data_IF_931873430401
#
_entry.id   IF_931873430401
#
_cell.length_a   1.000
_cell.length_b   1.000
_cell.length_c   1.000
_cell.angle_alpha   90.00
_cell.angle_beta   90.00
_cell.angle_gamma   90.00
#
_symmetry.space_group_name_H-M   'P 1'
#
loop_
_entity.id
_entity.type
_entity.pdbx_description
1 polymer ?
#
# COMPACT_ATOMS: atom_id res chain seq x y z
N UNK A 1 -7.23 19.57 -31.32
CA UNK A 1 -8.02 19.48 -30.17
C UNK A 1 -8.49 18.30 -29.96
N UNK A 2 -7.75 17.42 -29.43
CA UNK A 2 -8.13 16.21 -28.78
C UNK A 2 -8.82 16.30 -27.88
N UNK A 3 -10.37 15.84 -27.96
CA UNK A 3 -11.15 15.92 -26.63
C UNK A 3 -10.41 14.76 -25.76
N UNK A 4 -9.94 15.53 -24.62
CA UNK A 4 -8.87 14.63 -23.59
C UNK A 4 -10.71 14.29 -22.59
N UNK A 5 -11.07 12.66 -22.79
CA UNK A 5 -12.42 12.25 -22.32
C UNK A 5 -12.14 12.05 -20.67
N UNK A 6 -12.81 13.16 -19.96
CA UNK A 6 -12.69 13.12 -18.83
C UNK A 6 -12.98 11.71 -17.92
N UNK A 7 -11.64 10.97 -17.18
CA UNK A 7 -12.50 9.47 -16.82
C UNK A 7 -13.09 9.77 -15.39
N UNK A 8 -14.52 8.87 -15.33
CA UNK A 8 -15.25 9.03 -14.34
C UNK A 8 -14.98 8.04 -13.26
N UNK A 9 -14.65 8.24 -12.10
CA UNK A 9 -14.27 7.34 -11.01
C UNK A 9 -15.34 7.32 -10.00
N UNK A 10 -15.74 5.66 -9.64
CA UNK A 10 -16.82 5.61 -8.50
C UNK A 10 -16.17 4.95 -7.75
N UNK A 11 -16.58 5.55 -6.10
CA UNK A 11 -16.01 5.22 -5.25
C UNK A 11 -16.82 4.23 -4.04
N UNK A 12 -16.64 3.02 -3.73
CA UNK A 12 -17.70 2.01 -2.56
C UNK A 12 -16.55 1.88 -1.66
N UNK A 13 -17.39 3.22 -0.14
CA UNK A 13 -16.65 2.27 0.96
C UNK A 13 -16.20 3.87 0.88
N UNK A 14 -17.07 4.82 0.66
CA UNK A 14 -16.36 6.17 0.77
C UNK A 14 -16.34 7.08 1.96
N UNK A 15 -16.97 6.76 3.03
CA UNK A 15 -17.48 7.23 4.07
C UNK A 15 -15.99 6.46 5.10
N UNK A 16 -15.78 5.99 4.89
CA UNK A 16 -14.01 5.24 5.48
C UNK A 16 -13.19 6.02 4.96
N UNK A 17 -11.95 5.79 5.93
CA UNK A 17 -10.84 6.68 5.87
C UNK A 17 -9.80 6.12 4.78
N UNK A 18 -9.75 4.47 3.74
CA UNK A 18 -9.47 4.51 2.44
C UNK A 18 -10.23 5.33 1.25
N UNK A 19 -11.46 4.93 1.15
CA UNK A 19 -12.26 5.66 0.24
C UNK A 19 -12.20 7.31 0.33
N UNK A 20 -11.96 7.55 1.66
CA UNK A 20 -12.17 9.47 1.82
C UNK A 20 -10.54 10.01 1.41
N UNK A 21 -9.82 9.22 1.80
CA UNK A 21 -8.43 9.75 0.95
C UNK A 21 -8.49 9.28 -0.27
N UNK A 22 -8.55 8.27 -0.96
CA UNK A 22 -8.73 8.17 -2.69
C UNK A 22 -9.82 9.40 -2.85
N UNK A 23 -11.05 9.50 -1.99
CA UNK A 23 -12.03 11.04 -2.90
C UNK A 23 -11.22 12.02 -2.89
N UNK A 24 -9.99 12.44 -1.63
CA UNK A 24 -9.19 13.40 -1.48
C UNK A 24 -8.08 13.78 -2.61
N UNK A 25 -7.63 12.72 -3.16
CA UNK A 25 -6.58 12.70 -4.57
C UNK A 25 -7.78 12.78 -5.57
N UNK A 26 -8.37 11.98 -5.42
CA UNK A 26 -9.43 12.31 -6.89
C UNK A 26 -9.88 13.49 -7.44
N UNK A 27 -10.78 14.04 -5.79
CA UNK A 27 -10.64 15.43 -6.19
C UNK A 27 -10.35 16.45 -6.79
N UNK A 28 -8.56 16.29 -6.48
CA UNK A 28 -8.07 17.43 -7.34
C UNK A 28 -7.16 17.02 -8.45
N UNK A 29 -7.62 15.43 -8.90
CA UNK A 29 -6.77 14.29 -10.14
C UNK A 29 -7.25 15.47 -11.56
N UNK A 30 -6.36 15.67 -12.42
CA UNK A 30 -6.98 16.79 -13.52
C UNK A 30 -7.25 16.18 -14.40
N UNK A 31 -7.69 14.68 -14.74
CA UNK A 31 -8.21 13.87 -15.46
C UNK A 31 -9.24 12.94 -15.63
N UNK A 32 -9.63 13.31 -13.80
CA UNK A 32 -10.36 12.62 -12.98
C UNK A 32 -12.12 13.41 -12.98
N UNK A 33 -13.13 12.97 -13.34
CA UNK A 33 -14.77 13.37 -12.54
C UNK A 33 -14.69 11.82 -11.60
N UNK A 34 -15.35 12.71 -10.75
CA UNK A 34 -15.81 11.60 -9.30
C UNK A 34 -17.44 11.19 -9.68
N UNK A 35 -17.32 10.44 -10.00
CA UNK A 35 -18.73 9.76 -9.96
C UNK A 35 -19.66 9.62 -8.73
N UNK A 36 -20.44 8.05 -9.11
CA UNK A 36 -21.03 7.56 -7.79
C UNK A 36 -19.85 7.38 -6.67
N UNK A 37 -20.72 7.68 -5.25
CA UNK A 37 -20.03 7.67 -3.97
C UNK A 37 -20.76 6.70 -3.08
N UNK A 38 -20.53 5.12 -2.77
CA UNK A 38 -21.62 4.55 -2.10
C UNK A 38 -20.84 4.26 -0.78
N UNK A 39 -21.65 3.88 0.03
CA UNK A 39 -21.32 3.61 1.68
C UNK A 39 -22.65 2.06 2.17
N UNK A 40 -22.12 1.58 2.99
CA UNK A 40 -23.08 0.64 3.03
C UNK A 40 -23.64 0.87 4.17
N UNK A 41 -23.66 1.41 5.71
CA UNK A 41 -24.26 1.64 6.50
C UNK A 41 -24.88 3.42 6.88
N UNK A 42 -24.36 4.15 5.84
CA UNK A 42 -24.36 5.51 6.13
C UNK A 42 -24.67 5.92 4.48
N UNK A 43 -25.85 5.30 3.90
CA UNK A 43 -26.14 5.26 2.31
C UNK A 43 -27.30 6.77 2.72
N UNK A 44 -27.66 7.21 1.71
CA UNK A 44 -28.81 8.71 1.94
C UNK A 44 -27.71 9.74 2.98
N UNK A 45 -26.44 9.81 3.95
CA UNK A 45 -26.43 10.64 4.37
C UNK A 45 -24.89 11.10 3.24
N UNK A 46 -25.41 13.10 3.70
CA UNK A 46 -24.29 14.00 2.71
C UNK A 46 -22.82 13.26 3.15
N UNK A 47 -21.95 13.22 2.52
CA UNK A 47 -20.43 12.89 2.28
C UNK A 47 -19.70 14.03 3.40
N UNK A 48 -20.20 14.72 3.59
CA UNK A 48 -19.59 16.01 4.24
C UNK A 48 -19.61 16.20 6.27
N UNK A 49 -20.56 14.99 6.04
CA UNK A 49 -20.80 14.40 7.48
C UNK A 49 -20.11 13.41 8.14
N UNK A 50 -19.21 12.90 7.31
CA UNK A 50 -18.40 11.58 7.30
C UNK A 50 -17.02 12.16 6.65
N UNK A 51 -16.88 13.14 5.92
CA UNK A 51 -15.13 13.55 5.14
C UNK A 51 -15.46 15.13 5.12
N UNK A 52 -15.21 16.04 6.24
CA UNK A 52 -15.97 17.56 6.07
C UNK A 52 -14.54 17.98 5.74
N UNK A 53 -13.15 17.73 5.40
CA UNK A 53 -12.48 18.21 4.94
C UNK A 53 -12.70 18.12 3.26
N UNK A 54 -13.23 17.13 2.52
CA UNK A 54 -13.30 17.35 1.20
C UNK A 54 -14.28 18.14 0.80
N UNK A 55 -14.01 19.34 1.01
CA UNK A 55 -15.30 20.56 0.79
C UNK A 55 -15.79 20.54 -0.73
N UNK A 56 -14.73 19.99 -1.80
CA UNK A 56 -15.81 20.31 -2.92
C UNK A 56 -16.73 18.70 -3.10
N UNK A 57 -16.54 17.79 -2.32
CA UNK A 57 -17.89 16.95 -2.56
C UNK A 57 -18.84 16.72 -1.13
N UNK A 58 -18.65 18.05 -0.66
CA UNK A 58 -19.46 17.76 0.96
C UNK A 58 -20.56 17.75 0.75
N UNK A 59 -21.43 17.92 -0.69
CA UNK A 59 -23.20 17.83 -0.66
C UNK A 59 -23.02 16.48 -1.27
N UNK A 60 -22.30 16.23 -1.52
CA UNK A 60 -22.80 14.50 -2.93
C UNK A 60 -23.23 13.73 -1.50
N UNK A 61 -24.50 13.09 -1.87
CA UNK A 61 -25.24 12.05 -0.76
C UNK A 61 -24.48 10.64 -1.77
N UNK A 62 -24.35 9.96 -0.40
CA UNK A 62 -23.67 8.32 -0.59
C UNK A 62 -24.91 7.25 -0.42
N UNK A 63 -24.90 6.81 -1.93
CA UNK A 63 -25.52 5.76 -2.54
C UNK A 63 -25.57 4.70 -1.83
N UNK A 64 -26.14 3.29 -1.60
CA UNK A 64 -26.24 2.30 -1.42
C UNK A 64 -24.95 1.53 -2.10
N UNK A 65 -24.19 0.85 -1.75
CA UNK A 65 -23.12 -0.10 -2.26
C UNK A 65 -24.07 -1.23 -2.77
N UNK A 66 -24.14 -0.94 -4.47
CA UNK A 66 -24.12 -1.88 -4.99
C UNK A 66 -24.04 -1.90 -6.60
N UNK A 67 -23.88 -2.70 -7.06
CA UNK A 67 -23.39 -3.05 -8.95
C UNK A 67 -24.02 -1.83 -9.43
N UNK A 68 -25.66 -1.85 -9.17
CA UNK A 68 -25.78 -1.01 -10.16
C UNK A 68 -25.36 0.67 -10.15
N UNK A 69 -25.13 1.00 -8.68
CA UNK A 69 -24.83 2.23 -8.27
C UNK A 69 -23.40 2.61 -9.12
N UNK A 70 -22.42 1.68 -9.23
CA UNK A 70 -20.81 1.32 -9.86
C UNK A 70 -21.38 1.43 -11.27
N UNK A 71 -22.00 1.38 -12.06
CA UNK A 71 -21.85 0.86 -13.07
C UNK A 71 -22.03 2.45 -13.68
N UNK A 72 -21.58 2.16 -15.32
CA UNK A 72 -21.81 3.63 -15.89
C UNK A 72 -20.30 4.51 -15.54
N UNK A 73 -19.18 3.85 -14.84
CA UNK A 73 -18.15 4.77 -14.73
C UNK A 73 -16.83 3.64 -15.26
N UNK A 74 -16.09 4.41 -15.63
CA UNK A 74 -14.68 4.13 -16.05
C UNK A 74 -13.73 3.51 -15.13
N UNK A 75 -13.76 3.80 -13.88
CA UNK A 75 -13.08 2.47 -12.58
C UNK A 75 -14.20 2.83 -11.58
N UNK A 76 -13.77 1.92 -11.24
CA UNK A 76 -14.52 1.79 -9.48
C UNK A 76 -13.35 1.80 -8.47
N UNK A 77 -12.84 2.42 -7.31
CA UNK A 77 -12.22 2.03 -6.47
C UNK A 77 -13.10 1.10 -5.29
N UNK A 78 -12.95 0.11 -4.69
CA UNK A 78 -13.19 -0.34 -3.93
C UNK A 78 -12.92 -0.74 -2.21
N UNK A 79 -13.10 0.57 -1.99
CA UNK A 79 -12.53 0.57 0.01
C UNK A 79 -13.32 0.27 0.59
N UNK A 80 -13.52 -1.06 0.57
CA UNK A 80 -14.50 -1.91 1.29
C UNK A 80 -13.69 -3.14 2.10
N UNK A 81 -14.57 -3.29 3.31
CA UNK A 81 -13.72 -4.41 4.24
C UNK A 81 -13.63 -5.29 3.44
N UNK A 82 -12.24 -6.20 4.09
CA UNK A 82 -12.10 -7.64 3.80
C UNK A 82 -13.24 -9.10 3.55
N UNK A 83 -13.24 -9.57 2.45
CA UNK A 83 -14.54 -10.49 2.29
C UNK A 83 -15.20 -10.12 1.53
N UNK A 84 -15.57 -8.67 1.09
CA UNK A 84 -16.72 -7.71 0.49
C UNK A 84 -16.08 -7.14 -0.56
N UNK A 85 -14.78 -7.23 -1.32
CA UNK A 85 -14.88 -6.73 -2.65
C UNK A 85 -14.73 -7.83 -3.76
N UNK A 86 -14.82 -8.64 -3.51
CA UNK A 86 -14.53 -10.02 -4.53
C UNK A 86 -15.96 -10.25 -4.85
N UNK A 87 -17.26 -10.25 -4.06
CA UNK A 87 -18.42 -10.18 -4.04
C UNK A 87 -19.18 -9.28 -5.45
N UNK A 88 -18.75 -7.94 -5.01
CA UNK A 88 -19.24 -6.74 -5.96
C UNK A 88 -18.28 -6.77 -7.19
N UNK A 89 -16.74 -6.97 -7.08
CA UNK A 89 -15.93 -7.16 -8.41
C UNK A 89 -16.39 -8.19 -9.46
N UNK A 90 -17.01 -8.98 -8.57
CA UNK A 90 -17.57 -10.18 -9.81
C UNK A 90 -18.50 -9.64 -10.59
N UNK A 91 -19.05 -8.87 -10.36
CA UNK A 91 -20.63 -8.53 -11.04
C UNK A 91 -20.29 -7.37 -11.98
N UNK A 92 -18.70 -6.73 -11.88
CA UNK A 92 -18.68 -5.55 -12.27
C UNK A 92 -18.00 -6.03 -14.18
N UNK A 93 -18.64 -5.17 -15.15
CA UNK A 93 -17.89 -5.74 -16.33
C UNK A 93 -16.39 -5.44 -16.50
N UNK A 94 -15.86 -6.36 -17.55
CA UNK A 94 -14.27 -6.81 -17.39
C UNK A 94 -13.62 -5.31 -17.94
N UNK A 95 -14.64 -4.59 -19.22
CA UNK A 95 -14.49 -3.13 -19.64
C UNK A 95 -13.94 -1.96 -18.55
N UNK A 96 -14.61 -2.22 -17.32
CA UNK A 96 -14.18 -1.48 -16.21
C UNK A 96 -12.94 -1.75 -15.55
N UNK A 97 -12.28 -0.48 -15.54
CA UNK A 97 -11.00 -0.70 -13.90
C UNK A 97 -11.54 -0.54 -12.74
N UNK A 98 -11.66 -2.33 -12.31
CA UNK A 98 -11.67 -1.98 -10.85
C UNK A 98 -10.32 -1.99 -10.16
N UNK A 99 -9.90 -1.58 -8.90
CA UNK A 99 -8.97 -0.90 -8.18
C UNK A 99 -9.52 -1.44 -6.92
N UNK A 100 -8.79 -2.95 -5.91
CA UNK A 100 -9.17 -3.01 -4.64
C UNK A 100 -8.58 -2.50 -4.04
N UNK A 101 -8.86 -1.99 -2.78
CA UNK A 101 -8.08 -1.51 -1.63
C UNK A 101 -8.16 -2.57 -0.29
N UNK A 102 -9.06 -3.12 -0.31
CA UNK A 102 -9.36 -4.52 0.46
C UNK A 102 -7.65 -5.47 0.02
N UNK A 103 -8.28 -6.57 0.50
CA UNK A 103 -7.16 -7.83 0.59
C UNK A 103 -7.52 -9.08 -0.23
N UNK A 104 -9.07 -9.18 -0.53
CA UNK A 104 -9.21 -10.45 -1.47
C UNK A 104 -8.59 -10.78 -2.71
N UNK A 105 -7.88 -9.76 -3.55
CA UNK A 105 -7.02 -10.46 -4.82
C UNK A 105 -5.65 -10.42 -4.12
N UNK A 106 -5.15 -10.01 -3.49
CA UNK A 106 -4.01 -9.39 -3.12
C UNK A 106 -2.64 -10.96 -3.07
N UNK A 107 -3.13 -11.95 -2.70
CA UNK A 107 -2.61 -13.50 -2.21
C UNK A 107 -2.57 -14.23 -3.94
N UNK A 108 -1.52 -14.54 -4.20
CA UNK A 108 -1.59 -16.00 -5.29
C UNK A 108 -1.95 -17.08 -4.42
N UNK A 109 -1.22 -17.71 -3.33
CA UNK A 109 -1.21 -18.83 -2.57
C UNK A 109 -2.92 -18.54 -2.44
N UNK A 110 -3.62 -19.85 -2.58
CA UNK A 110 -5.14 -20.39 -2.06
C UNK A 110 -5.10 -20.57 -0.37
N UNK A 111 -3.93 -21.46 -0.23
CA UNK A 111 -3.70 -21.97 1.24
C UNK A 111 -3.25 -20.61 2.12
N UNK A 112 -2.27 -19.93 1.85
CA UNK A 112 -2.20 -18.47 2.87
C UNK A 112 -3.19 -17.98 2.97
N UNK A 113 -4.25 -17.64 2.24
CA UNK A 113 -5.59 -17.10 2.06
C UNK A 113 -6.13 -17.94 2.65
N UNK A 114 -6.86 -19.28 2.91
CA UNK A 114 -6.99 -19.93 3.81
C UNK A 114 -6.92 -20.20 5.09
N UNK A 115 -5.66 -20.32 5.31
CA UNK A 115 -4.52 -19.79 6.87
C UNK A 115 -5.24 -18.75 7.47
N UNK A 116 -5.29 -16.97 6.73
CA UNK A 116 -5.17 -15.86 7.18
C UNK A 116 -6.01 -15.21 7.05
N UNK A 117 -7.30 -15.74 6.36
CA UNK A 117 -8.39 -14.56 6.56
C UNK A 117 -9.36 -15.84 6.42
N UNK A 118 -9.94 -17.28 6.40
CA UNK A 118 -10.46 -18.32 6.76
C UNK A 118 -11.54 -18.32 5.56
N UNK A 119 -11.48 -17.89 4.40
CA UNK A 119 -12.61 -17.70 3.31
C UNK A 119 -11.96 -18.28 2.12
N UNK A 120 -12.92 -18.85 0.88
CA UNK A 120 -12.76 -19.17 -0.21
C UNK A 120 -11.83 -18.08 -0.50
N UNK A 121 -10.85 -18.25 -1.50
CA UNK A 121 -9.85 -17.66 -2.02
C UNK A 121 -10.58 -17.26 -3.45
N UNK A 122 -10.50 -15.87 -3.89
CA UNK A 122 -11.47 -15.49 -4.85
C UNK A 122 -10.32 -14.83 -6.16
N UNK A 123 -9.21 -15.78 -5.84
CA UNK A 123 -8.04 -15.62 -6.55
C UNK A 123 -7.15 -14.23 -6.66
N UNK A 124 -6.62 -13.91 -7.81
CA UNK A 124 -5.33 -12.73 -7.47
C UNK A 124 -4.84 -12.24 -8.68
N UNK A 125 -4.91 -10.54 -8.58
CA UNK A 125 -4.70 -9.73 -9.57
C UNK A 125 -3.65 -9.03 -9.47
N UNK A 126 -3.32 -8.61 -10.74
CA UNK A 126 -2.28 -7.58 -10.58
C UNK A 126 -2.11 -6.74 -9.64
N UNK A 127 -0.96 -6.84 -9.09
CA UNK A 127 -0.33 -6.32 -7.81
C UNK A 127 -0.35 -4.52 -7.54
N UNK A 128 -0.78 -3.85 -7.22
CA UNK A 128 -0.93 -2.38 -7.00
C UNK A 128 0.78 -1.67 -6.58
N UNK A 129 1.74 -2.12 -6.37
CA UNK A 129 3.31 -1.83 -6.13
C UNK A 129 4.05 -1.74 -7.51
N UNK A 130 3.65 -0.41 -7.85
CA UNK A 130 4.72 -0.56 -9.34
C UNK A 130 6.29 -0.68 -8.79
N UNK A 131 6.77 -0.31 -7.53
CA UNK A 131 8.12 -0.24 -7.43
C UNK A 131 8.51 -1.68 -7.22
N UNK A 132 7.71 -2.80 -6.89
CA UNK A 132 8.18 -3.95 -6.53
C UNK A 132 8.95 -4.55 -7.51
N UNK A 133 10.05 -5.24 -7.35
CA UNK A 133 11.07 -5.78 -7.53
C UNK A 133 10.87 -7.18 -8.36
N UNK A 134 10.83 -7.81 -9.73
CA UNK A 134 10.61 -8.86 -9.91
C UNK A 134 11.39 -9.54 -10.57
N UNK A 135 12.35 -10.69 -9.81
CA UNK A 135 13.15 -11.62 -10.20
C UNK A 135 12.80 -12.02 -11.70
N UNK A 136 13.61 -12.14 -12.58
CA UNK A 136 13.72 -12.76 -13.80
C UNK A 136 13.32 -14.20 -13.78
N UNK A 137 12.36 -14.23 -14.27
CA UNK A 137 11.52 -15.72 -14.84
C UNK A 137 12.13 -16.27 -15.99
N UNK A 138 12.63 -15.69 -16.57
CA UNK A 138 12.85 -15.68 -18.26
C UNK A 138 14.53 -16.57 -18.90
N UNK A 139 15.50 -16.48 -17.73
CA UNK A 139 16.71 -16.59 -17.88
C UNK A 139 17.80 -15.51 -18.16
N UNK A 140 17.01 -14.34 -18.89
CA UNK A 140 17.87 -13.32 -19.42
C UNK A 140 18.19 -12.60 -18.12
N UNK A 141 18.51 -12.72 -16.90
CA UNK A 141 19.07 -12.15 -16.12
C UNK A 141 18.71 -10.77 -15.29
N UNK A 142 18.20 -10.14 -16.04
CA UNK A 142 17.37 -8.61 -15.59
C UNK A 142 16.56 -8.69 -15.16
N UNK A 143 16.36 -7.78 -14.04
CA UNK A 143 15.63 -7.55 -13.36
C UNK A 143 14.33 -6.62 -13.18
N UNK A 144 12.91 -6.81 -13.63
CA UNK A 144 12.19 -6.20 -14.04
C UNK A 144 11.07 -5.61 -12.62
N UNK A 145 10.02 -4.67 -12.83
CA UNK A 145 9.43 -4.22 -11.83
C UNK A 145 7.66 -4.94 -12.41
N UNK A 146 6.96 -4.76 -11.30
CA UNK A 146 5.45 -5.19 -11.19
C UNK A 146 4.75 -3.90 -12.01
N UNK A 147 5.35 -2.92 -12.11
CA UNK A 147 4.77 -1.40 -13.38
C UNK A 147 4.30 -2.08 -14.40
N UNK A 148 4.83 -3.17 -15.22
CA UNK A 148 4.48 -3.42 -16.40
C UNK A 148 3.56 -4.20 -16.10
N UNK A 149 3.32 -5.03 -15.42
CA UNK A 149 1.92 -6.00 -15.28
C UNK A 149 0.71 -4.89 -15.08
N UNK A 150 1.10 -3.82 -14.20
CA UNK A 150 -0.69 -2.67 -13.97
C UNK A 150 -0.49 -2.14 -15.32
N UNK A 151 0.05 -1.91 -16.93
CA UNK A 151 -0.11 -1.34 -18.50
C UNK A 151 -1.53 -2.22 -18.24
N UNK A 152 -2.49 -1.19 -19.03
CA UNK A 152 -3.94 -1.53 -19.70
C UNK A 152 -4.35 -2.75 -18.33
N UNK A 153 -3.79 -2.95 -17.27
CA UNK A 153 -5.23 -3.39 -16.27
C UNK A 153 -6.07 -3.16 -16.55
N UNK A 154 -7.05 -4.07 -15.98
CA UNK A 154 -8.40 -3.82 -15.67
C UNK A 154 -8.86 -4.64 -14.42
N UNK A 155 -7.89 -5.10 -13.54
CA UNK A 155 -8.15 -5.59 -11.77
C UNK A 155 -7.08 -5.21 -11.37
N UNK A 156 -6.89 -4.47 -9.96
CA UNK A 156 -5.75 -3.88 -9.56
C UNK A 156 -5.97 -4.11 -7.79
N UNK A 157 -4.50 -4.87 -7.76
CA UNK A 157 -4.90 -5.53 -6.02
C UNK A 157 -4.20 -4.47 -5.23
N UNK A 158 -4.83 -3.49 -4.88
CA UNK A 158 -3.58 -2.23 -3.87
C UNK A 158 -2.83 -3.28 -2.48
N UNK A 159 -1.69 -2.78 -2.74
CA UNK A 159 -1.11 -3.52 -1.11
C UNK A 159 -1.78 -2.66 0.02
N UNK A 160 -0.94 -4.16 1.28
CA UNK A 160 -1.68 -3.67 2.58
C UNK A 160 -0.43 -2.06 2.97
N UNK A 161 -0.69 -1.55 3.85
CA UNK A 161 0.39 -0.38 4.22
C UNK A 161 1.50 -0.57 4.79
N UNK A 162 1.25 -1.50 5.61
CA UNK A 162 2.28 -2.27 6.48
C UNK A 162 3.45 -3.14 6.00
N UNK A 163 2.90 -3.70 4.33
CA UNK A 163 3.51 -4.50 3.70
C UNK A 163 4.30 -3.60 2.76
N UNK A 164 4.19 -2.50 1.88
CA UNK A 164 4.48 -1.66 1.57
C UNK A 164 5.79 -1.07 1.73
N UNK A 165 5.69 -0.88 3.34
CA UNK A 165 6.88 0.03 3.90
C UNK A 165 7.91 -1.57 4.06
N UNK A 166 7.22 -2.41 4.50
CA UNK A 166 8.44 -3.83 4.90
C UNK A 166 9.01 -3.89 3.16
N UNK A 167 8.07 -4.13 2.22
CA UNK A 167 8.51 -4.84 0.97
C UNK A 167 9.74 -3.55 0.77
N UNK A 168 9.29 -2.40 0.47
CA UNK A 168 10.34 -1.70 0.34
C UNK A 168 11.76 -1.70 0.61
N UNK A 169 11.47 -1.26 2.39
CA UNK A 169 12.83 -1.44 3.34
C UNK A 169 13.72 -2.72 2.84
N UNK A 170 13.28 -4.03 2.51
CA UNK A 170 13.68 -5.39 2.41
C UNK A 170 13.99 -5.65 0.76
N UNK A 171 13.57 -5.52 -0.03
CA UNK A 171 13.00 -6.09 -1.39
C UNK A 171 14.94 -6.09 -1.78
N UNK A 172 15.60 -4.88 -1.76
CA UNK A 172 16.97 -4.54 -2.59
C UNK A 172 18.23 -5.16 -2.27
N UNK A 173 18.25 -5.93 -0.83
CA UNK A 173 18.97 -6.61 -0.17
C UNK A 173 18.34 -7.89 -0.69
N UNK A 174 17.32 -8.41 -0.81
CA UNK A 174 16.70 -9.68 -0.78
C UNK A 174 17.40 -10.15 -2.13
N UNK A 175 16.99 -9.04 -3.26
CA UNK A 175 16.78 -9.37 -4.78
C UNK A 175 18.81 -9.23 -5.08
N UNK A 176 19.36 -8.39 -4.44
CA UNK A 176 20.51 -8.47 -4.67
C UNK A 176 21.79 -9.80 -3.83
N UNK A 177 20.67 -10.67 -3.37
CA UNK A 177 21.19 -11.53 -2.24
C UNK A 177 22.38 -11.36 -1.46
N UNK A 178 22.15 -10.05 -0.47
CA UNK A 178 22.66 -9.76 0.40
C UNK A 178 21.95 -9.95 2.24
N UNK A 179 21.20 -10.51 2.02
CA UNK A 179 19.85 -10.52 2.96
C UNK A 179 19.59 -11.69 2.92
N UNK A 180 20.09 -12.47 4.31
CA UNK A 180 19.16 -13.84 4.35
C UNK A 180 17.57 -14.03 4.72
N UNK A 181 17.24 -14.17 3.77
CA UNK A 181 15.24 -14.73 4.33
C UNK A 181 15.03 -15.66 5.16
N UNK A 182 16.19 -16.37 6.04
CA UNK A 182 15.53 -17.28 7.03
C UNK A 182 15.32 -16.39 8.29
N UNK A 183 15.65 -15.52 8.70
CA UNK A 183 15.58 -14.44 9.97
C UNK A 183 15.56 -13.55 9.48
N UNK A 184 13.94 -12.89 9.40
CA UNK A 184 13.48 -11.98 8.54
C UNK A 184 13.11 -11.19 9.85
N UNK A 185 12.77 -10.08 10.58
CA UNK A 185 12.68 -9.51 11.86
C UNK A 185 11.88 -7.80 11.13
N UNK A 186 10.39 -7.65 11.51
CA UNK A 186 9.73 -6.39 11.29
C UNK A 186 9.10 -5.34 12.07
N UNK A 187 9.95 -4.54 12.73
CA UNK A 187 8.95 -4.22 13.89
C UNK A 187 8.08 -2.51 13.35
N UNK A 188 6.94 -1.99 13.58
CA UNK A 188 6.40 -0.89 12.88
C UNK A 188 6.09 -0.91 13.86
N UNK A 189 6.06 0.87 13.90
CA UNK A 189 4.98 2.19 14.40
C UNK A 189 4.36 2.53 13.38
N UNK A 190 3.07 2.56 13.94
CA UNK A 190 2.00 2.76 12.86
C UNK A 190 1.07 3.80 13.45
N UNK A 191 0.30 4.60 12.70
CA UNK A 191 -0.91 5.33 13.02
C UNK A 191 -2.31 4.80 13.13
N UNK A 192 -3.24 5.19 13.92
CA UNK A 192 -4.65 4.78 14.13
C UNK A 192 -5.63 4.77 13.15
N UNK A 193 -5.34 5.75 12.03
CA UNK A 193 -5.62 5.24 10.53
C UNK A 193 -6.04 4.13 10.24
N UNK A 194 -4.13 3.46 10.30
CA UNK A 194 -4.69 1.77 9.64
C UNK A 194 -5.89 0.68 10.20
N UNK A 195 -6.28 1.53 11.53
CA UNK A 195 -7.02 0.02 12.04
C UNK A 195 -8.51 0.65 11.35
N UNK A 196 -8.83 1.64 10.99
CA UNK A 196 -9.95 2.36 9.75
C UNK A 196 -10.77 2.82 10.88
N UNK A 197 -11.88 3.09 10.79
CA UNK A 197 -12.77 4.13 11.10
C UNK A 197 -13.70 3.25 12.33
N UNK A 198 -14.11 2.19 12.36
CA UNK A 198 -14.93 1.50 13.14
C UNK A 198 -14.46 1.45 14.64
N UNK A 199 -15.74 2.09 15.62
CA UNK A 199 -15.61 2.11 16.67
C UNK A 199 -14.92 1.32 17.33
N UNK A 200 -14.10 1.08 18.00
CA UNK A 200 -13.13 -0.12 18.83
C UNK A 200 -12.58 0.13 20.51
N UNK A 201 -13.21 -0.31 21.75
CA UNK A 201 -12.75 0.61 22.72
C UNK A 201 -11.36 0.33 22.80
N UNK A 202 -9.82 -0.42 22.09
CA UNK A 202 -8.89 0.16 22.14
C UNK A 202 -8.43 1.22 21.33
N UNK A 203 -9.48 1.70 20.16
CA UNK A 203 -9.02 2.97 19.65
C UNK A 203 -9.48 3.85 19.95
N UNK A 204 -10.08 4.10 20.94
CA UNK A 204 -10.67 5.11 21.47
C UNK A 204 -9.15 6.09 21.69
N UNK A 205 -9.86 7.73 22.01
CA UNK A 205 -8.18 8.53 22.22
C UNK A 205 -7.63 7.97 23.41
N UNK A 206 -8.84 7.88 24.47
CA UNK A 206 -7.96 7.67 26.14
C UNK A 206 -7.17 6.22 26.17
N UNK A 207 -7.41 5.29 25.15
CA UNK A 207 -6.64 4.08 25.01
C UNK A 207 -5.80 4.35 24.44
N UNK A 208 -6.02 5.31 23.22
CA UNK A 208 -4.65 5.47 22.82
C UNK A 208 -3.31 6.70 22.97
N UNK A 209 -4.10 7.52 23.03
CA UNK A 209 -3.10 9.03 23.30
C UNK A 209 -2.19 8.65 24.64
N UNK A 210 -0.95 8.74 23.94
CA UNK A 210 0.29 8.29 25.07
C UNK A 210 0.72 7.05 25.45
N UNK A 211 0.06 6.07 24.50
CA UNK A 211 0.49 4.58 24.87
C UNK A 211 0.93 4.17 23.16
N UNK A 212 1.40 3.18 23.42
CA UNK A 212 2.14 2.21 22.33
C UNK A 212 1.26 0.93 22.55
N UNK A 213 1.07 0.29 21.63
CA UNK A 213 0.41 -1.11 21.98
C UNK A 213 0.55 -1.90 20.61
N UNK A 214 1.36 -2.97 21.15
CA UNK A 214 1.87 -4.00 19.86
C UNK A 214 0.00 -4.68 19.56
N UNK A 215 0.12 -5.13 18.78
CA UNK A 215 -1.07 -6.29 18.11
C UNK A 215 -0.83 -7.07 16.85
N UNK A 216 -1.77 -8.02 16.52
CA UNK A 216 -1.92 -9.21 15.66
C UNK A 216 -0.04 -10.00 15.75
N UNK A 217 0.48 -10.00 17.32
CA UNK A 217 2.08 -10.61 17.34
C UNK A 217 2.11 -12.16 16.87
N UNK A 218 3.32 -12.63 17.06
CA UNK A 218 3.61 -13.86 16.49
C UNK A 218 2.88 -14.11 15.47
N UNK A 219 3.07 -13.91 14.10
CA UNK A 219 3.01 -14.42 13.31
C UNK A 219 1.20 -14.81 13.02
N UNK A 220 0.69 -13.65 13.68
CA UNK A 220 -0.83 -14.01 13.14
C UNK A 220 -1.39 -12.34 12.06
N UNK A 221 -0.61 -11.85 12.12
CA UNK A 221 -0.83 -10.53 11.45
C UNK A 221 -1.23 -10.68 9.68
N UNK A 222 -1.89 -10.54 9.27
CA UNK A 222 -2.65 -10.60 7.64
C UNK A 222 -1.64 -10.34 6.76
N UNK A 223 -0.51 -9.34 7.12
CA UNK A 223 0.22 -8.79 6.36
C UNK A 223 1.67 -9.44 6.17
N UNK A 224 1.83 -10.65 7.18
CA UNK A 224 2.72 -11.57 6.93
C UNK A 224 2.82 -12.54 5.29
N UNK A 225 1.93 -13.13 4.79
CA UNK A 225 1.73 -13.84 3.48
C UNK A 225 1.93 -12.77 2.49
N UNK A 226 1.27 -11.36 2.76
CA UNK A 226 2.11 -10.75 1.58
C UNK A 226 3.45 -10.32 1.45
N UNK A 227 4.00 -9.96 2.32
CA UNK A 227 5.33 -9.57 2.28
C UNK A 227 6.39 -10.94 2.23
N UNK A 228 5.78 -12.06 2.46
CA UNK A 228 6.39 -13.15 2.30
C UNK A 228 6.90 -13.51 0.70
N UNK A 229 4.89 -13.28 -0.07
CA UNK A 229 5.14 -13.21 -1.27
C UNK A 229 5.72 -12.15 -2.60
N UNK A 230 5.55 -11.03 -1.83
CA UNK A 230 6.54 -10.22 -2.32
C UNK A 230 8.05 -10.25 -2.39
N UNK A 231 8.38 -10.86 -1.83
CA UNK A 231 10.00 -11.09 -0.82
C UNK A 231 10.38 -12.36 -1.86
N UNK A 232 9.66 -13.32 -2.54
CA UNK A 232 9.63 -14.55 -3.18
C UNK A 232 9.88 -13.76 -4.36
N UNK A 233 8.81 -13.03 -4.59
CA UNK A 233 8.50 -12.46 -6.05
C UNK A 233 9.81 -11.80 -6.61
N UNK A 234 10.72 -10.84 -5.28
CA UNK A 234 11.75 -9.93 -5.90
C UNK A 234 13.14 -11.24 -5.97
N UNK A 235 12.93 -12.43 -5.85
CA UNK A 235 14.01 -13.43 -5.73
C UNK A 235 14.12 -14.38 -4.44
N UNK A 236 13.99 -14.42 -3.48
CA UNK A 236 13.75 -15.15 -2.53
C UNK A 236 13.50 -16.42 -2.82
N UNK A 237 13.83 -17.50 -2.61
CA UNK A 237 13.76 -19.08 -2.56
C UNK A 237 12.44 -19.43 -1.43
N UNK A 238 12.66 -18.67 0.10
CA UNK A 238 11.96 -18.99 0.79
C UNK A 238 12.17 -17.98 1.83
N UNK A 239 10.90 -17.53 2.18
CA UNK A 239 10.64 -16.47 3.58
C UNK A 239 10.30 -16.69 5.18
N UNK A 240 11.23 -16.53 6.00
CA UNK A 240 10.74 -16.72 7.82
C UNK A 240 10.64 -14.65 7.99
N UNK A 241 9.22 -14.61 8.09
CA UNK A 241 9.06 -13.15 8.66
C UNK A 241 8.50 -13.14 10.57
N UNK A 242 9.37 -12.64 11.19
CA UNK A 242 8.64 -11.89 12.20
C UNK A 242 8.03 -11.00 12.18
N UNK A 243 7.10 -10.53 12.35
CA UNK A 243 6.18 -9.37 12.07
C UNK A 243 5.74 -8.61 13.33
N UNK A 244 5.87 -7.24 13.71
CA UNK A 244 5.22 -6.92 15.56
C UNK A 244 4.83 -5.38 15.03
N UNK A 245 3.36 -5.04 14.57
CA UNK A 245 3.40 -3.93 14.30
C UNK A 245 2.70 -3.13 15.96
N UNK A 246 2.97 -1.81 15.81
CA UNK A 246 2.85 -1.31 17.39
C UNK A 246 2.04 -0.25 16.82
N UNK A 247 1.01 -0.03 17.60
CA UNK A 247 -0.18 1.17 17.28
C UNK A 247 0.39 2.34 18.04
N UNK A 248 0.95 3.60 18.09
CA UNK A 248 1.48 4.70 18.33
C UNK A 248 0.59 6.21 18.32
N UNK A 249 0.66 6.82 18.98
CA UNK A 249 0.13 8.11 18.94
C UNK A 249 -0.10 8.81 18.14
N UNK A 250 -0.06 8.63 16.74
CA UNK A 250 -0.20 9.08 15.75
C UNK A 250 -1.39 8.91 14.88
N UNK A 251 -2.17 9.81 14.07
CA UNK A 251 -3.12 9.53 12.93
C UNK A 251 -3.03 9.07 12.15
N UNK A 252 -1.48 9.62 11.78
CA UNK A 252 -0.77 8.90 10.18
C UNK A 252 0.26 8.56 10.05
N UNK A 253 0.93 7.52 9.36
CA UNK A 253 2.07 7.20 8.99
C UNK A 253 2.69 5.74 10.04
N UNK A 254 3.79 5.07 8.60
CA UNK A 254 4.02 3.76 9.48
C UNK A 254 5.96 4.31 9.33
N UNK A 255 6.16 3.98 10.74
CA UNK A 255 7.70 3.58 10.23
C UNK A 255 8.34 2.15 10.57
N UNK A 256 8.34 1.49 9.23
CA UNK A 256 8.81 0.29 9.76
C UNK A 256 10.52 0.30 9.58
N UNK A 257 11.02 -0.65 10.92
CA UNK A 257 12.48 -0.93 11.29
C UNK A 257 12.46 -2.55 10.89
N UNK A 258 13.02 -3.09 9.91
CA UNK A 258 13.46 -4.36 9.36
C UNK A 258 14.61 -4.44 9.71
N UNK A 259 14.88 -6.07 9.85
CA UNK A 259 16.43 -6.53 10.13
C UNK A 259 16.73 -7.34 9.30
N UNK A 260 17.17 -7.97 8.97
CA UNK A 260 17.97 -9.15 8.43
C UNK A 260 19.52 -9.37 8.19
N UNK A 261 20.02 -10.93 8.82
CA UNK A 261 21.31 -11.46 8.69
C UNK A 261 21.48 -11.08 7.04
N UNK A 262 23.41 -11.00 7.31
CA UNK A 262 23.87 -10.11 6.01
C UNK A 262 24.32 -11.91 5.59
N UNK A 263 23.88 -12.07 4.36
CA UNK A 263 24.60 -13.87 3.62
C UNK A 263 25.92 -14.13 3.72
N UNK A 264 26.95 -12.90 3.50
CA UNK A 264 28.32 -12.75 3.79
C UNK A 264 28.61 -12.34 4.87
N UNK A 265 29.90 -12.71 5.97
CA UNK A 265 30.49 -11.91 6.86
C UNK A 265 31.30 -11.20 6.27
N UNK A 266 31.24 -9.54 6.60
CA UNK A 266 32.20 -8.60 6.04
C UNK A 266 31.48 -7.62 4.88
N UNK A 267 30.63 -8.02 4.35
CA UNK A 267 29.76 -6.80 4.00
C UNK A 267 29.73 -5.61 4.26
N UNK A 268 29.69 -4.95 3.51
CA UNK A 268 30.42 -3.14 3.73
C UNK A 268 29.10 -2.42 3.80
N UNK A 269 28.91 -1.32 4.88
CA UNK A 269 27.57 -0.61 4.20
C UNK A 269 27.49 0.28 2.84
N UNK A 270 28.71 -0.02 1.83
CA UNK A 270 28.82 0.89 0.61
C UNK A 270 27.70 -0.46 -0.08
N UNK A 271 28.44 -1.75 0.01
CA UNK A 271 27.69 -2.88 -0.97
C UNK A 271 26.31 -2.55 -0.83
N UNK A 272 25.44 -2.70 0.61
CA UNK A 272 24.09 -2.69 0.79
C UNK A 272 24.01 -1.48 0.24
N UNK A 273 24.19 -0.40 0.45
CA UNK A 273 23.54 1.39 -0.06
C UNK A 273 23.77 1.46 -1.48
N UNK A 274 24.53 0.90 -2.55
CA UNK A 274 24.58 0.47 -4.01
C UNK A 274 23.17 -0.27 -4.53
N UNK A 275 23.02 -1.71 -3.28
CA UNK A 275 21.83 -2.08 -3.67
C UNK A 275 20.20 -1.44 -3.80
N UNK A 276 20.00 -0.81 -2.76
CA UNK A 276 18.92 0.44 -2.63
C UNK A 276 18.98 1.48 -3.65
N UNK A 277 19.77 2.12 -4.13
CA UNK A 277 20.52 2.90 -4.71
C UNK A 277 19.94 2.61 -6.02
N UNK A 278 20.49 1.24 -6.33
CA UNK A 278 19.70 0.74 -7.73
C UNK A 278 18.55 0.36 -7.96
N UNK A 279 18.12 -0.10 -7.06
CA UNK A 279 16.93 -0.32 -6.72
C UNK A 279 15.83 0.48 -7.08
N UNK A 280 15.81 1.60 -6.59
CA UNK A 280 15.11 3.18 -7.02
C UNK A 280 15.47 4.30 -7.22
N UNK A 281 16.86 3.98 -8.08
CA UNK A 281 16.94 4.89 -9.37
C UNK A 281 15.91 5.30 -10.27
N UNK A 282 15.74 6.66 -10.28
CA UNK A 282 14.40 6.61 -11.27
C UNK A 282 13.20 6.81 -10.89
N UNK A 283 12.95 6.28 -9.41
CA UNK A 283 11.73 5.93 -8.97
C UNK A 283 11.37 7.26 -8.38
N UNK A 284 10.10 7.44 -8.76
CA UNK A 284 9.70 9.05 -8.33
C UNK A 284 9.24 9.21 -6.65
N UNK A 285 8.61 7.83 -6.29
CA UNK A 285 8.17 7.80 -5.04
C UNK A 285 8.86 7.20 -3.55
N UNK A 286 10.05 6.52 -4.10
CA UNK A 286 10.74 5.72 -3.52
C UNK A 286 12.11 6.28 -2.89
N UNK A 287 12.73 6.78 -2.04
CA UNK A 287 14.10 7.23 -2.12
C UNK A 287 14.57 6.98 -0.96
N UNK A 288 15.92 6.39 -1.52
CA UNK A 288 16.79 6.29 0.04
C UNK A 288 17.26 6.97 0.18
N UNK A 289 17.27 7.75 1.35
CA UNK A 289 17.96 8.86 1.63
C UNK A 289 19.45 8.69 2.33
N UNK A 290 20.14 9.99 1.60
CA UNK A 290 21.79 10.09 2.18
C UNK A 290 22.21 9.73 3.78
N UNK A 291 23.19 9.10 3.57
CA UNK A 291 24.11 8.43 4.47
C UNK A 291 23.81 9.57 5.93
N UNK A 292 23.76 9.07 7.07
CA UNK A 292 22.94 9.70 8.48
C UNK A 292 21.83 9.79 8.21
N UNK A 293 21.02 10.44 7.45
CA UNK A 293 20.03 10.76 7.41
C UNK A 293 18.70 10.14 7.64
N UNK A 294 17.94 9.95 8.75
CA UNK A 294 16.48 8.71 9.00
C UNK A 294 15.57 9.30 9.23
N UNK A 295 14.67 8.31 8.05
CA UNK A 295 13.20 9.01 7.65
C UNK A 295 12.79 8.95 9.22
N UNK A 296 11.37 9.84 9.04
CA UNK A 296 10.18 9.68 9.91
C UNK A 296 9.08 10.30 9.26
N UNK A 297 8.05 9.45 10.19
CA UNK A 297 6.47 10.02 9.54
C UNK A 297 6.53 11.17 8.82
N UNK A 298 6.01 12.17 9.81
CA UNK A 298 5.88 13.48 9.50
C UNK A 298 6.60 13.88 8.12
N UNK A 299 7.64 13.10 7.86
CA UNK A 299 8.23 14.01 6.32
C UNK A 299 7.24 13.43 5.24
N UNK A 300 6.61 11.79 5.22
CA UNK A 300 5.67 11.44 4.49
C UNK A 300 4.39 12.06 4.61
N UNK A 301 3.67 12.48 5.74
CA UNK A 301 2.40 12.62 6.24
C UNK A 301 1.81 13.58 4.68
N UNK A 302 0.80 13.22 4.11
CA UNK A 302 -0.31 13.38 2.59
C UNK A 302 0.60 13.15 1.35
N UNK A 303 1.49 12.45 1.44
CA UNK A 303 2.20 12.64 0.21
C UNK A 303 2.74 10.91 -0.06
N UNK A 304 2.71 11.05 -1.81
CA UNK A 304 2.81 9.54 -2.22
C UNK A 304 4.36 8.83 -2.00
N UNK A 305 5.08 9.26 -1.03
CA UNK A 305 6.37 9.50 -0.64
C UNK A 305 6.65 8.01 0.57
N UNK A 306 7.53 7.29 -0.44
CA UNK A 306 8.62 6.46 0.93
C UNK A 306 9.75 6.77 0.68
N UNK A 307 9.71 7.05 2.23
CA UNK A 307 11.55 6.89 2.35
C UNK A 307 12.47 5.74 3.58
N UNK A 308 13.91 5.37 2.89
CA UNK A 308 13.89 4.72 3.26
C UNK A 308 15.31 4.90 3.33
N UNK A 309 15.90 4.04 4.89
CA UNK A 309 17.32 4.57 4.88
C UNK A 309 18.24 3.02 5.16
N UNK A 310 19.63 2.57 5.05
CA UNK A 310 19.64 1.55 5.53
C UNK A 310 21.16 1.51 6.41
N UNK A 311 21.61 0.58 7.26
CA UNK A 311 22.65 0.94 8.26
C UNK A 311 22.78 -0.92 8.09
N UNK A 312 24.28 -0.89 8.47
CA UNK A 312 24.80 -2.23 8.79
C UNK A 312 24.87 -1.97 10.08
N UNK A 313 24.67 -3.36 10.89
CA UNK A 313 25.42 -3.50 12.72
C UNK A 313 26.40 -4.71 12.03
N UNK A 314 27.61 -4.26 12.03
CA UNK A 314 28.70 -5.55 12.03
C UNK A 314 28.85 -6.40 13.07
N UNK A 315 28.50 -5.55 14.72
CA UNK A 315 28.24 -6.49 15.59
C UNK A 315 27.41 -7.61 15.40
N UNK A 316 25.94 -6.93 14.80
CA UNK A 316 25.10 -8.46 15.05
C UNK A 316 24.72 -9.14 13.73
N UNK A 317 25.73 -8.65 12.90
CA UNK A 317 25.64 -9.43 11.55
C UNK A 317 24.59 -9.15 10.52
N UNK A 318 24.02 -7.93 10.57
CA UNK A 318 22.56 -7.24 10.03
C UNK A 318 22.33 -6.21 9.57
N UNK A 319 21.82 -6.62 8.31
CA UNK A 319 21.27 -4.78 7.60
C UNK A 319 19.80 -4.41 8.46
N UNK A 320 19.92 -3.67 8.58
CA UNK A 320 19.05 -2.60 9.37
C UNK A 320 18.56 -1.79 8.15
N UNK A 321 16.67 -1.61 8.05
CA UNK A 321 16.59 -1.00 7.19
C UNK A 321 15.03 -0.17 8.02
N UNK A 322 14.94 0.93 8.00
CA UNK A 322 14.09 2.22 8.39
C UNK A 322 13.04 2.95 7.13
N UNK A 323 11.37 2.44 7.27
CA UNK A 323 11.51 2.74 5.97
C UNK A 323 9.80 3.93 6.59
N UNK A 324 9.87 4.99 5.72
CA UNK A 324 8.59 5.69 6.27
C UNK A 324 7.48 6.47 5.28
N UNK A 325 6.28 6.13 5.29
CA UNK A 325 5.31 6.35 4.51
C UNK A 325 4.12 7.21 5.01
N UNK A 326 3.11 7.49 4.16
CA UNK A 326 2.03 7.70 4.77
C UNK A 326 1.38 6.23 4.63
N UNK A 327 0.26 5.98 5.50
CA UNK A 327 -0.37 4.66 5.40
C UNK A 327 -1.59 5.13 4.58
N UNK A 328 -1.91 6.13 4.63
CA UNK A 328 -3.80 6.22 3.81
C UNK A 328 -2.81 6.56 2.54
N UNK A 329 -2.24 6.89 1.82
CA UNK A 329 -1.37 7.67 0.82
C UNK A 329 -0.54 6.63 -0.03
N UNK A 330 0.61 6.30 0.19
CA UNK A 330 1.58 5.51 -0.39
C UNK A 330 1.80 4.22 -0.17
N UNK A 331 0.94 4.29 1.16
CA UNK A 331 0.41 2.59 2.19
C UNK A 331 -0.91 2.64 1.04
N UNK A 332 -2.17 3.15 0.67
CA UNK A 332 -3.26 2.70 0.33
C UNK A 332 -3.41 3.62 -0.85
N UNK A 333 -4.15 4.63 -0.66
CA UNK A 333 -4.88 5.64 -1.61
C UNK A 333 -4.04 6.21 -2.69
N UNK A 334 -3.28 6.75 -2.60
CA UNK A 334 -1.84 6.94 -3.36
C UNK A 334 -1.57 5.96 -4.36
N UNK A 335 -0.96 4.54 -3.72
CA UNK A 335 -0.79 3.68 -4.38
C UNK A 335 -2.28 2.91 -5.32
N UNK A 336 -2.96 3.20 -4.73
CA UNK A 336 -4.41 2.61 -5.68
C UNK A 336 -4.15 4.14 -7.12
N UNK A 337 -4.43 5.16 -6.80
CA UNK A 337 -4.27 6.53 -7.76
C UNK A 337 -2.90 6.02 -8.83
N UNK A 338 -1.61 5.71 -7.90
CA UNK A 338 -0.35 5.10 -9.15
C UNK A 338 -0.80 4.34 -10.05
N UNK A 339 -1.28 3.03 -9.39
CA UNK A 339 -1.73 2.38 -10.02
C UNK A 339 -2.63 2.04 -11.28
N UNK A 340 -3.98 2.94 -11.10
CA UNK A 340 -4.85 3.34 -11.92
C UNK A 340 -4.30 4.24 -13.06
N UNK A 341 -3.30 5.41 -12.46
CA UNK A 341 -2.60 6.52 -13.73
C UNK A 341 -1.74 5.25 -14.78
N UNK A 342 -1.05 4.07 -14.10
CA UNK A 342 -0.45 3.28 -14.91
C UNK A 342 -1.20 2.39 -16.15
N UNK A 343 -2.48 2.18 -15.53
CA UNK A 343 -3.38 1.01 -15.98
C UNK A 343 -3.89 1.93 -17.27
N UNK A 344 -4.15 3.34 -16.88
CA UNK A 344 -5.13 3.93 -18.06
C UNK A 344 -3.78 5.00 -19.09
N UNK A 345 -2.50 4.49 -18.94
CA UNK A 345 -1.06 5.25 -19.68
C UNK A 345 -1.26 6.49 -19.15
N UNK A 346 -1.88 7.05 -18.62
CA UNK A 346 -1.38 8.67 -17.71
C UNK A 346 0.16 8.37 -17.11
N UNK A 347 0.74 10.03 -16.94
CA UNK A 347 2.31 10.02 -16.21
C UNK A 347 1.46 9.20 -14.56
N UNK A 348 2.56 8.50 -14.24
CA UNK A 348 1.86 7.74 -12.59
C UNK A 348 2.21 8.66 -11.55
N UNK A 349 2.89 9.59 -12.03
CA UNK A 349 2.54 10.73 -10.99
C UNK A 349 1.80 11.68 -10.54
N UNK A 350 0.94 11.87 -11.99
CA UNK A 350 -0.47 12.64 -12.05
C UNK A 350 -1.20 12.86 -10.81
N UNK A 351 -1.40 14.03 -10.23
CA UNK A 351 -2.64 14.55 -8.97
C UNK A 351 -2.01 13.83 -7.97
N UNK A 352 -0.12 13.24 -7.39
CA UNK A 352 0.19 12.86 -6.84
C UNK A 352 1.30 13.84 -5.92
N UNK A 353 1.35 13.91 -5.08
CA UNK A 353 2.27 15.00 -4.18
C UNK A 353 3.40 14.36 -3.73
N UNK A 354 4.84 14.63 -3.92
CA UNK A 354 5.65 14.21 -3.38
C UNK A 354 6.53 14.58 -2.18
N UNK A 355 5.53 16.10 -1.72
CA UNK A 355 6.01 16.81 -0.51
C UNK A 355 4.90 16.30 0.34
N UNK A 356 5.65 15.90 1.49
CA UNK A 356 5.00 16.17 2.96
C UNK A 356 4.02 17.19 3.84
N UNK A 357 3.29 17.09 4.04
CA UNK A 357 2.57 17.89 5.26
C UNK A 357 3.22 17.54 6.14
N UNK A 358 4.29 18.40 6.73
CA UNK A 358 4.89 19.02 7.93
C UNK A 358 4.76 20.20 8.59
N UNK A 359 5.06 20.54 10.11
CA UNK A 359 5.07 19.47 11.17
C UNK A 359 4.51 18.28 11.61
#
# INVERSE_FOLDING_TARGET
MVMHMTITVAVAGASGYAGGEALRILADHPEVEVGALTAHSNAGAALGTHQPHIRALADRVLLPTTVENLLGHDVVVLALPHGASAEIAAQLPDDVLVIDLGADHRLTDPDAWTQFYGTEHAGAWPYGLPELLLAPTDGTGTLTKQREHLVGARRIAVPGCNVTAVTLGLQPGVSAGLVDTDDLVAVLAVGYSGAGKSLKPHLLASEGLGSAQPYAVGGTHRHVPEVEQNLVAAGAGSVRLSFTPVLVPMSRGILATATGRLTAPGTTLEEVRRAWEQAYDGEPFVELLPEGQWPTTAMTVGANTALVQVAVDRRAGRVVTVTALDNLVKGTAGAAVQSMNIALGLPQTLGLTTGGVAP
#
